data_IF_272376990544
#
_entry.id   IF_272376990544
#
_cell.length_a   1.000
_cell.length_b   1.000
_cell.length_c   1.000
_cell.angle_alpha   90.00
_cell.angle_beta   90.00
_cell.angle_gamma   90.00
#
_symmetry.space_group_name_H-M   'P 1'
#
loop_
_entity.id
_entity.type
_entity.pdbx_description
1 polymer ?
#
# COMPACT_ATOMS: atom_id res chain seq x y z
N UNK A 1 21.52 11.52 0.54
CA UNK A 1 21.70 12.08 0.02
C UNK A 1 20.55 12.91 -0.72
N UNK A 2 20.67 14.09 -0.44
CA UNK A 2 20.26 15.59 -0.56
C UNK A 2 19.61 15.65 -1.80
N UNK A 3 18.19 15.63 -1.59
CA UNK A 3 17.16 15.80 -2.51
C UNK A 3 17.32 17.50 -3.54
N UNK A 4 18.21 17.29 -5.02
CA UNK A 4 18.59 18.61 -5.43
C UNK A 4 17.05 18.22 -6.45
N UNK A 5 16.79 19.83 -5.80
CA UNK A 5 15.78 20.71 -6.56
C UNK A 5 16.27 21.27 -7.87
N UNK A 6 15.18 21.10 -9.11
CA UNK A 6 15.69 21.67 -10.12
C UNK A 6 14.34 22.95 -10.85
N UNK A 7 15.16 23.95 -10.14
CA UNK A 7 14.05 25.38 -10.35
C UNK A 7 13.56 25.49 -12.33
N UNK A 8 12.58 25.38 -12.54
CA UNK A 8 12.35 25.67 -14.24
C UNK A 8 11.46 27.02 -14.04
N UNK A 9 11.75 27.87 -14.95
CA UNK A 9 11.13 28.91 -14.97
C UNK A 9 10.80 28.74 -16.28
N UNK A 10 9.43 29.20 -16.77
CA UNK A 10 8.59 29.26 -18.11
C UNK A 10 8.08 30.50 -18.20
N UNK A 11 8.53 31.06 -19.04
CA UNK A 11 8.26 32.43 -19.72
C UNK A 11 7.03 32.46 -20.81
N UNK A 12 6.25 33.14 -20.48
CA UNK A 12 5.26 33.09 -21.23
C UNK A 12 5.55 33.07 -23.01
N UNK A 13 6.48 33.66 -23.48
CA UNK A 13 6.81 33.74 -24.74
C UNK A 13 7.22 31.88 -25.09
N UNK A 14 7.41 31.27 -24.01
CA UNK A 14 8.11 29.87 -24.29
C UNK A 14 6.88 29.32 -24.36
N UNK A 15 6.10 29.51 -23.65
CA UNK A 15 4.26 28.96 -23.27
C UNK A 15 3.84 28.89 -25.03
N UNK A 16 4.04 29.95 -25.31
CA UNK A 16 3.35 30.42 -26.92
C UNK A 16 3.90 29.83 -27.62
N UNK A 17 5.27 29.77 -27.84
CA UNK A 17 6.03 29.36 -29.01
C UNK A 17 6.16 27.40 -28.68
N UNK A 18 5.76 26.59 -27.50
CA UNK A 18 5.40 25.69 -27.65
C UNK A 18 4.13 25.39 -27.74
N UNK A 19 3.32 25.94 -27.67
CA UNK A 19 1.45 25.82 -27.93
C UNK A 19 1.65 26.08 -29.68
N UNK A 20 2.65 26.81 -30.01
CA UNK A 20 2.55 27.33 -31.62
C UNK A 20 3.33 26.07 -32.52
N UNK A 21 4.41 25.38 -31.92
CA UNK A 21 4.98 23.90 -31.90
C UNK A 21 3.78 22.86 -32.30
N UNK A 22 2.29 22.75 -31.62
CA UNK A 22 1.07 22.37 -31.87
C UNK A 22 1.83 20.89 -30.92
N UNK A 23 2.53 21.05 -29.74
CA UNK A 23 2.37 19.89 -28.24
C UNK A 23 1.05 20.19 -27.82
N UNK A 24 0.76 19.47 -27.23
CA UNK A 24 -0.84 19.17 -26.44
C UNK A 24 -1.00 19.89 -25.13
N UNK A 25 -1.67 20.86 -25.20
CA UNK A 25 -2.05 21.71 -23.68
C UNK A 25 -1.48 20.51 -22.46
N UNK A 26 -2.33 19.85 -22.36
CA UNK A 26 -1.55 19.17 -20.74
C UNK A 26 -0.19 18.53 -21.22
N UNK A 27 0.62 18.84 -22.15
CA UNK A 27 1.97 18.07 -22.30
C UNK A 27 2.86 19.51 -21.73
N UNK A 28 2.33 20.84 -22.26
CA UNK A 28 2.94 22.18 -21.40
C UNK A 28 3.13 22.47 -20.64
N UNK A 29 3.88 22.71 -19.68
CA UNK A 29 3.89 23.36 -18.59
C UNK A 29 3.33 24.82 -18.79
N UNK A 30 2.63 25.32 -17.50
CA UNK A 30 1.87 26.68 -17.61
C UNK A 30 3.20 27.82 -17.33
N UNK A 31 2.70 28.77 -17.64
CA UNK A 31 3.75 29.96 -17.50
C UNK A 31 3.90 30.22 -15.77
N UNK A 32 5.13 30.10 -15.12
CA UNK A 32 5.35 30.42 -14.16
C UNK A 32 6.82 29.21 -13.54
N UNK A 33 7.18 29.82 -12.18
CA UNK A 33 7.65 28.62 -11.51
C UNK A 33 7.35 27.31 -11.04
N UNK A 34 8.05 26.49 -11.98
CA UNK A 34 8.16 25.38 -11.27
C UNK A 34 9.35 24.59 -10.59
N UNK A 35 8.59 23.96 -9.59
CA UNK A 35 10.20 23.35 -8.55
C UNK A 35 9.91 21.86 -8.81
N UNK A 36 10.77 21.14 -9.58
CA UNK A 36 11.09 19.77 -9.57
C UNK A 36 11.68 19.27 -8.35
N UNK A 37 11.41 18.23 -7.78
CA UNK A 37 11.89 17.48 -7.07
C UNK A 37 12.35 16.14 -6.98
N UNK A 38 13.29 15.82 -7.43
CA UNK A 38 13.68 14.70 -7.76
C UNK A 38 13.73 13.35 -6.58
N UNK A 39 13.02 12.65 -6.65
CA UNK A 39 12.83 11.55 -5.26
C UNK A 39 13.51 10.79 -5.92
N UNK A 40 13.94 9.56 -5.00
CA UNK A 40 14.79 8.53 -5.50
C UNK A 40 13.60 7.45 -5.75
N UNK A 41 13.25 6.73 -6.70
CA UNK A 41 12.24 5.84 -6.71
C UNK A 41 11.98 4.90 -5.21
N UNK A 42 13.12 4.43 -4.74
CA UNK A 42 12.54 3.64 -3.10
C UNK A 42 11.91 4.59 -2.36
N UNK A 43 11.74 5.55 -2.58
CA UNK A 43 10.95 6.47 -1.78
C UNK A 43 9.26 6.91 -2.36
N UNK A 44 8.97 6.82 -3.40
CA UNK A 44 7.70 5.99 -4.10
C UNK A 44 6.86 4.78 -3.76
N UNK A 45 7.61 4.14 -3.23
CA UNK A 45 7.53 2.25 -3.02
C UNK A 45 7.24 2.33 -1.84
N UNK A 46 6.67 3.10 -0.58
CA UNK A 46 6.31 2.15 0.44
C UNK A 46 5.01 2.50 0.44
N UNK A 47 4.55 1.69 -0.16
CA UNK A 47 3.01 1.93 0.64
C UNK A 47 2.65 1.64 2.22
N UNK A 48 3.57 0.65 2.54
CA UNK A 48 3.60 0.69 4.13
C UNK A 48 3.68 1.83 5.60
N UNK A 49 3.81 2.42 4.78
CA UNK A 49 4.47 4.08 5.12
C UNK A 49 3.60 5.27 5.32
N UNK A 50 2.49 4.80 4.44
CA UNK A 50 1.19 5.89 3.42
C UNK A 50 0.52 6.30 5.13
N UNK A 51 0.74 7.04 5.47
CA UNK A 51 -0.52 8.20 6.48
C UNK A 51 -1.72 8.59 6.12
N UNK A 52 -2.35 7.65 5.84
CA UNK A 52 -4.08 7.32 5.46
C UNK A 52 -4.65 8.29 6.65
N UNK A 53 -5.29 9.59 5.99
CA UNK A 53 -6.33 10.12 6.67
C UNK A 53 -7.34 9.67 5.99
N UNK A 54 -8.16 9.00 6.99
CA UNK A 54 -10.23 8.90 6.75
C UNK A 54 -10.62 9.96 7.91
N UNK A 55 -12.09 10.16 7.18
CA UNK A 55 -13.33 10.45 8.19
C UNK A 55 -14.37 9.51 8.17
N UNK A 56 -14.63 8.65 9.20
CA UNK A 56 -15.39 7.94 9.68
C UNK A 56 -16.44 8.62 10.57
N UNK A 57 -17.78 8.34 10.85
CA UNK A 57 -18.26 7.89 11.98
C UNK A 57 -18.11 6.61 12.36
N UNK A 58 -17.89 7.26 13.83
CA UNK A 58 -17.97 6.16 15.00
C UNK A 58 -19.13 6.37 15.95
N UNK A 59 -19.70 5.30 16.68
CA UNK A 59 -20.86 5.17 17.56
C UNK A 59 -20.23 5.92 18.68
N UNK A 60 -21.04 7.46 19.20
CA UNK A 60 -21.08 7.86 20.69
C UNK A 60 -20.03 6.96 21.96
N UNK A 61 -21.11 5.79 21.76
CA UNK A 61 -20.56 4.91 23.14
C UNK A 61 -18.64 4.21 22.98
N UNK A 62 -18.63 4.43 21.80
CA UNK A 62 -16.96 3.84 21.69
C UNK A 62 -16.18 4.61 21.45
N UNK A 63 -16.41 5.67 21.01
CA UNK A 63 -15.49 7.58 21.46
C UNK A 63 -15.08 7.67 23.20
N UNK A 64 -16.58 7.09 23.63
CA UNK A 64 -16.64 7.37 25.32
C UNK A 64 -15.99 6.31 25.54
N UNK A 65 -15.56 5.57 25.77
CA UNK A 65 -15.28 4.05 25.80
C UNK A 65 -13.36 4.16 25.78
N UNK A 66 -13.17 4.45 24.21
CA UNK A 66 -11.45 5.03 24.32
C UNK A 66 -11.03 6.16 25.21
N UNK A 67 -11.95 7.03 24.66
CA UNK A 67 -11.25 8.45 25.95
C UNK A 67 -11.14 8.43 27.59
N UNK A 68 -12.06 7.14 28.14
CA UNK A 68 -12.13 6.74 29.32
C UNK A 68 -11.02 5.97 30.11
N UNK A 69 -10.59 5.73 28.81
CA UNK A 69 -9.01 4.49 28.82
C UNK A 69 -8.24 5.00 28.66
N UNK A 70 -8.04 6.35 27.78
CA UNK A 70 -6.85 6.83 27.41
C UNK A 70 -7.01 8.23 28.97
N UNK A 71 -8.07 8.06 29.51
CA UNK A 71 -7.71 9.14 31.11
C UNK A 71 -6.74 8.47 32.41
N UNK A 72 -6.33 7.39 31.88
CA UNK A 72 -5.35 6.62 32.88
C UNK A 72 -4.43 7.25 32.94
N UNK A 73 -3.28 7.32 33.86
CA UNK A 73 -2.01 7.52 33.88
C UNK A 73 -1.05 6.56 33.14
N UNK A 74 -0.47 6.62 32.29
CA UNK A 74 0.32 5.55 31.20
C UNK A 74 -0.28 5.38 30.02
N UNK A 75 -1.50 5.45 29.86
CA UNK A 75 -2.22 5.45 28.34
C UNK A 75 -1.92 6.08 27.22
N UNK A 76 -2.08 5.16 26.32
CA UNK A 76 -1.81 5.57 25.08
C UNK A 76 -2.96 6.48 24.74
N UNK A 77 -3.39 7.54 23.77
CA UNK A 77 -4.03 8.45 23.24
C UNK A 77 -5.04 7.16 22.44
N UNK A 78 -6.34 7.39 22.64
CA UNK A 78 -7.95 7.35 22.17
C UNK A 78 -7.44 6.74 20.71
N UNK A 79 -6.78 7.81 20.03
CA UNK A 79 -6.41 7.27 18.54
C UNK A 79 -5.72 6.12 18.25
N UNK A 80 -4.51 5.91 19.11
CA UNK A 80 -3.70 4.88 19.03
C UNK A 80 -4.23 3.25 19.28
N UNK A 81 -5.25 3.82 20.30
CA UNK A 81 -5.85 2.69 21.25
C UNK A 81 -6.84 2.14 19.89
N UNK A 82 -7.49 2.58 19.19
CA UNK A 82 -8.40 2.37 18.33
C UNK A 82 -7.47 1.83 16.87
N UNK A 83 -6.17 2.09 16.68
CA UNK A 83 -5.63 1.84 15.72
C UNK A 83 -4.90 0.75 16.56
N UNK A 84 -4.66 0.15 17.33
CA UNK A 84 -4.39 -1.04 17.63
C UNK A 84 -5.12 -2.06 17.71
N UNK A 85 -6.75 -1.73 18.39
CA UNK A 85 -7.35 -3.26 18.33
C UNK A 85 -7.56 -3.15 16.19
N UNK A 86 -7.77 -2.30 15.68
CA UNK A 86 -7.88 -2.32 14.21
C UNK A 86 -6.68 -3.06 13.72
N UNK A 87 -5.73 -3.37 14.31
CA UNK A 87 -4.33 -4.14 13.52
C UNK A 87 -4.81 -5.41 14.31
N UNK A 88 -4.70 -5.57 15.53
CA UNK A 88 -5.25 -6.86 16.11
C UNK A 88 -6.51 -7.51 15.89
N UNK A 89 -7.37 -6.54 15.36
CA UNK A 89 -8.32 -7.73 14.10
C UNK A 89 -7.91 -8.18 12.98
N UNK A 90 -7.29 -7.71 11.87
CA UNK A 90 -5.95 -7.72 10.66
C UNK A 90 -5.33 -8.60 11.14
N UNK A 91 -4.44 -8.80 11.92
CA UNK A 91 -3.83 -9.77 12.50
C UNK A 91 -4.34 -11.03 12.74
N UNK A 92 -5.67 -11.12 13.27
CA UNK A 92 -6.45 -12.28 13.55
C UNK A 92 -7.15 -12.78 12.63
N UNK A 93 -7.62 -12.49 11.86
CA UNK A 93 -8.15 -12.70 10.44
C UNK A 93 -6.99 -13.33 9.58
N UNK A 94 -5.88 -12.59 9.20
CA UNK A 94 -5.13 -13.37 9.15
C UNK A 94 -4.46 -14.80 9.19
N UNK A 95 -4.32 -14.83 10.55
CA UNK A 95 -3.91 -16.24 11.19
C UNK A 95 -4.87 -16.85 10.91
N UNK A 96 -6.23 -16.15 11.00
CA UNK A 96 -7.49 -17.50 10.38
C UNK A 96 -7.51 -18.50 9.26
N UNK A 97 -7.10 -17.32 8.58
CA UNK A 97 -6.76 -17.80 6.90
C UNK A 97 -5.62 -17.80 6.51
N UNK A 98 -4.59 -18.36 7.11
CA UNK A 98 -3.20 -18.63 7.46
C UNK A 98 -4.01 -20.17 8.09
N UNK A 99 -4.03 -20.50 9.05
CA UNK A 99 -4.61 -21.22 9.49
C UNK A 99 -5.28 -22.08 8.98
N UNK A 100 -6.15 -21.66 8.15
CA UNK A 100 -7.58 -22.49 6.84
C UNK A 100 -6.84 -23.07 5.65
N UNK A 101 -5.75 -22.45 5.33
CA UNK A 101 -5.28 -22.68 4.28
C UNK A 101 -4.14 -23.67 4.79
N UNK A 102 -3.35 -23.94 5.53
CA UNK A 102 -2.30 -24.92 6.20
C UNK A 102 -3.49 -26.40 6.30
N UNK A 103 -5.00 -25.93 6.81
CA UNK A 103 -5.70 -27.32 7.27
C UNK A 103 -5.88 -28.16 5.95
N UNK A 104 -6.25 -27.10 4.77
CA UNK A 104 -6.44 -27.52 3.42
C UNK A 104 -5.41 -28.12 2.79
N UNK A 105 -4.06 -27.62 3.28
CA UNK A 105 -2.91 -28.03 2.10
C UNK A 105 -2.62 -29.41 3.22
N UNK A 106 -3.01 -29.70 4.44
CA UNK A 106 -2.50 -30.92 5.22
C UNK A 106 -3.51 -31.90 4.96
N UNK A 107 -4.33 -31.35 4.37
CA UNK A 107 -6.19 -32.63 3.97
C UNK A 107 -5.37 -32.91 2.52
N UNK A 108 -5.11 -31.96 1.66
CA UNK A 108 -4.61 -32.66 0.25
C UNK A 108 -3.01 -33.38 0.62
N UNK A 109 -2.14 -32.94 1.29
CA UNK A 109 -0.79 -33.67 1.44
C UNK A 109 -1.49 -35.75 1.96
N UNK A 110 -3.09 -35.61 2.52
CA UNK A 110 -3.14 -36.79 2.83
C UNK A 110 -3.91 -37.70 1.91
N UNK A 111 -4.07 -37.00 0.85
CA UNK A 111 -4.97 -37.60 -0.55
C UNK A 111 -3.71 -38.38 -1.21
N UNK A 112 -3.83 -39.76 -1.33
CA UNK A 112 -3.00 -40.44 -2.06
C UNK A 112 -3.31 -40.11 -4.04
N UNK A 113 -4.81 -40.11 -4.11
CA UNK A 113 -5.01 -39.88 -5.79
C UNK A 113 -4.43 -38.89 -5.71
N UNK A 114 -4.68 -37.68 -5.48
CA UNK A 114 -3.92 -35.81 -5.63
C UNK A 114 -2.73 -36.39 -5.46
N UNK A 115 -1.99 -36.78 -4.63
CA UNK A 115 -0.42 -37.03 -4.36
C UNK A 115 0.06 -38.14 -5.96
N UNK A 116 -0.59 -38.89 -6.24
CA UNK A 116 -0.35 -39.65 -7.86
C UNK A 116 -0.42 -39.08 -8.74
N UNK A 117 -1.44 -38.02 -9.32
CA UNK A 117 -1.65 -37.19 -10.07
C UNK A 117 -0.85 -35.59 -9.76
N UNK A 118 -0.76 -35.40 -8.84
CA UNK A 118 0.84 -34.12 -8.20
C UNK A 118 2.21 -34.65 -9.26
N UNK A 119 2.47 -35.83 -8.68
CA UNK A 119 3.75 -37.04 -9.38
C UNK A 119 3.90 -36.87 -10.67
N UNK A 120 2.63 -37.15 -11.10
CA UNK A 120 2.75 -37.36 -12.91
C UNK A 120 2.89 -35.79 -13.54
N UNK A 121 1.96 -35.26 -12.89
CA UNK A 121 2.23 -33.76 -13.43
C UNK A 121 3.79 -32.98 -13.37
N UNK A 122 4.93 -33.54 -12.19
CA UNK A 122 5.59 -33.04 -12.14
C UNK A 122 6.71 -33.96 -13.21
N UNK A 123 6.47 -34.58 -13.29
CA UNK A 123 6.98 -35.72 -14.52
C UNK A 123 7.27 -35.19 -15.79
N UNK A 124 5.71 -35.02 -16.23
CA UNK A 124 5.73 -34.32 -17.16
C UNK A 124 6.17 -32.72 -17.28
N UNK A 125 6.42 -31.93 -16.22
CA UNK A 125 6.79 -30.44 -16.38
C UNK A 125 8.28 -30.60 -16.80
N UNK A 126 9.37 -31.80 -15.95
CA UNK A 126 10.42 -31.77 -15.70
C UNK A 126 10.94 -32.46 -17.27
N UNK A 127 10.31 -33.21 -18.10
CA UNK A 127 10.03 -33.71 -19.63
C UNK A 127 10.03 -32.34 -20.83
N UNK A 128 9.24 -31.38 -20.05
CA UNK A 128 9.33 -30.29 -20.76
C UNK A 128 10.54 -28.76 -20.74
N UNK A 129 11.23 -28.75 -19.50
CA UNK A 129 12.50 -28.39 -19.10
C UNK A 129 13.70 -28.77 -19.58
N UNK A 130 13.86 -30.27 -19.93
CA UNK A 130 14.84 -30.69 -20.73
C UNK A 130 14.82 -31.01 -22.60
#
# INVERSE_FOLDING_TARGET
>A
MESKEVILEVTEEKYAEMKAKGIDEDAILKPGKHVFKRVSPEKVISRKDAKIRINICLDAEIVHHFRRRAESPHSAPYQTQINNELRAIMERDLRQEKAEIDATAKKLLQDDDFLDALAERLKEKNLQMN
#
